data_IF_680097083402
#
_entry.id   IF_680097083402
#
_cell.length_a   1.000
_cell.length_b   1.000
_cell.length_c   1.000
_cell.angle_alpha   90.00
_cell.angle_beta   90.00
_cell.angle_gamma   90.00
#
_symmetry.space_group_name_H-M   'P 1'
#
loop_
_entity.id
_entity.type
_entity.pdbx_description
1 polymer ?
#
# COMPACT_ATOMS: atom_id res chain seq x y z
N UNK A 1 -16.56 13.67 -15.43
CA UNK A 1 -15.99 12.02 -15.33
C UNK A 1 -16.24 11.03 -14.61
N UNK A 2 -16.65 9.52 -15.39
CA UNK A 2 -17.02 8.81 -14.43
C UNK A 2 -15.53 8.32 -13.53
N UNK A 3 -15.84 8.25 -12.45
CA UNK A 3 -14.06 7.91 -11.73
C UNK A 3 -14.25 6.21 -12.09
N UNK A 4 -13.10 5.41 -12.46
CA UNK A 4 -12.30 3.87 -12.65
C UNK A 4 -12.87 3.82 -11.40
N UNK A 5 -13.89 2.60 -11.18
CA UNK A 5 -14.34 1.79 -9.74
C UNK A 5 -12.80 1.09 -9.28
N UNK A 6 -11.82 1.45 -9.65
CA UNK A 6 -10.47 0.73 -9.59
C UNK A 6 -9.76 1.70 -8.38
N UNK A 7 -8.99 1.48 -7.48
CA UNK A 7 -8.83 2.12 -6.22
C UNK A 7 -7.32 2.49 -6.85
N UNK A 8 -6.36 2.76 -5.78
CA UNK A 8 -4.97 3.04 -5.51
C UNK A 8 -4.42 1.81 -4.40
N UNK A 9 -3.91 1.58 -4.48
CA UNK A 9 -2.83 0.59 -3.52
C UNK A 9 -1.93 1.57 -2.93
N UNK A 10 -1.68 2.03 -1.64
CA UNK A 10 -0.37 2.74 -0.65
C UNK A 10 0.02 1.01 -0.08
N UNK A 11 1.12 0.65 -0.57
CA UNK A 11 2.07 -0.33 0.37
C UNK A 11 3.43 0.65 0.94
N UNK A 12 2.99 0.68 2.45
CA UNK A 12 4.31 1.03 2.91
C UNK A 12 4.83 0.03 3.75
N UNK A 13 6.32 -0.26 4.19
CA UNK A 13 6.90 -1.28 5.46
C UNK A 13 5.61 -1.09 6.49
N UNK A 14 5.91 -0.10 7.52
CA UNK A 14 5.91 0.24 8.84
C UNK A 14 4.75 1.69 8.77
N UNK A 15 4.02 1.49 9.60
CA UNK A 15 3.29 2.80 10.09
C UNK A 15 4.05 3.75 10.98
N UNK A 16 4.94 4.59 9.76
CA UNK A 16 5.75 5.92 10.68
C UNK A 16 5.03 7.12 10.99
N UNK A 17 4.64 8.13 11.98
CA UNK A 17 4.03 9.36 12.08
C UNK A 17 4.51 10.11 10.93
N UNK A 18 5.79 10.31 10.31
CA UNK A 18 5.73 10.57 8.84
C UNK A 18 4.56 10.55 7.71
N UNK A 19 4.73 9.03 7.80
CA UNK A 19 3.76 8.02 6.42
C UNK A 19 2.43 8.56 6.99
N UNK A 20 2.01 8.25 8.47
CA UNK A 20 0.60 8.65 8.39
C UNK A 20 0.17 10.30 8.34
N UNK A 21 0.93 10.71 8.52
CA UNK A 21 0.50 12.76 8.22
C UNK A 21 0.73 13.06 6.84
N UNK A 22 1.77 11.96 6.24
CA UNK A 22 1.65 12.22 4.32
C UNK A 22 0.16 11.63 3.78
N UNK A 23 -0.20 10.76 4.75
CA UNK A 23 -1.39 9.68 4.36
C UNK A 23 -2.86 10.51 4.34
N UNK A 24 -2.60 11.05 5.76
CA UNK A 24 -3.77 12.34 6.30
C UNK A 24 -3.96 13.70 5.23
N UNK A 25 -2.89 14.09 5.26
CA UNK A 25 -2.64 15.40 4.36
C UNK A 25 -2.97 15.48 2.96
N UNK A 26 -1.82 14.51 2.42
CA UNK A 26 -1.75 14.37 0.88
C UNK A 26 -2.52 13.28 0.38
N UNK A 27 -3.25 13.10 1.51
CA UNK A 27 -4.21 12.10 0.50
C UNK A 27 -5.54 12.00 0.74
N UNK A 28 -6.28 13.11 1.51
CA UNK A 28 -7.51 13.01 2.14
C UNK A 28 -8.51 13.52 0.83
N UNK A 29 -8.50 13.71 -0.09
CA UNK A 29 -9.32 14.07 -1.16
C UNK A 29 -9.43 12.98 -1.68
N UNK A 30 -8.52 11.67 -2.07
CA UNK A 30 -8.74 10.26 -2.22
C UNK A 30 -9.12 9.08 -1.36
N UNK A 31 -9.61 9.39 0.19
CA UNK A 31 -10.00 8.43 1.16
C UNK A 31 -10.58 7.21 0.78
N UNK A 32 -11.39 7.58 -0.28
CA UNK A 32 -12.65 6.57 -1.11
C UNK A 32 -12.11 5.47 -2.22
N UNK A 33 -10.75 6.04 -2.55
CA UNK A 33 -10.03 5.56 -3.60
C UNK A 33 -8.90 4.71 -3.23
N UNK A 34 -8.88 4.76 -1.91
CA UNK A 34 -7.07 4.42 -1.27
C UNK A 34 -7.75 2.67 -0.40
N UNK A 35 -6.71 1.97 -0.78
CA UNK A 35 -6.43 0.89 0.10
C UNK A 35 -5.12 1.34 0.24
N UNK A 36 -4.86 0.82 2.01
CA UNK A 36 -3.47 1.33 2.55
C UNK A 36 -3.05 -0.12 3.36
N UNK A 37 -2.08 -0.46 2.78
CA UNK A 37 -1.20 -1.58 3.47
C UNK A 37 -0.01 -1.24 4.18
N UNK A 38 0.12 -1.80 5.12
CA UNK A 38 1.40 -1.69 5.73
C UNK A 38 2.07 -3.21 6.42
N UNK A 39 3.39 -3.40 6.07
CA UNK A 39 3.84 -4.62 6.15
C UNK A 39 4.41 -5.71 7.29
N UNK A 40 4.51 -4.46 8.26
CA UNK A 40 4.62 -4.22 9.95
C UNK A 40 3.61 -3.38 10.66
N UNK A 41 3.44 -3.41 11.51
CA UNK A 41 3.01 -2.94 12.81
C UNK A 41 4.48 -1.88 13.52
N UNK A 42 5.65 -2.44 13.50
CA UNK A 42 6.86 -2.13 14.09
C UNK A 42 7.86 -2.77 13.62
N UNK A 43 8.61 -1.20 12.58
CA UNK A 43 9.69 -2.20 12.61
C UNK A 43 11.29 -1.51 13.46
N UNK A 44 10.72 -0.49 13.04
CA UNK A 44 12.08 0.55 13.37
C UNK A 44 11.82 0.85 15.28
N UNK A 45 10.55 1.00 15.31
CA UNK A 45 10.08 1.03 16.52
C UNK A 45 9.21 1.50 16.92
N UNK A 46 8.30 1.04 18.25
CA UNK A 46 7.10 0.57 18.61
C UNK A 46 6.37 1.95 18.54
N UNK A 47 5.72 2.89 17.69
CA UNK A 47 5.08 4.12 16.89
C UNK A 47 3.43 4.14 17.84
N UNK A 48 3.23 3.19 18.67
CA UNK A 48 1.96 3.20 19.20
C UNK A 48 0.96 3.55 18.34
N UNK A 49 0.74 4.04 17.30
CA UNK A 49 -0.28 4.28 16.07
C UNK A 49 -1.42 3.69 15.81
N UNK A 50 -2.55 4.47 15.88
CA UNK A 50 -3.60 3.94 15.44
C UNK A 50 -4.20 3.92 13.93
N UNK A 51 -4.73 3.18 12.64
CA UNK A 51 -4.85 3.92 11.85
C UNK A 51 -5.45 4.69 11.31
N UNK A 52 -4.93 5.32 10.56
CA UNK A 52 -5.51 7.12 10.33
C UNK A 52 -6.97 7.01 9.58
N UNK A 53 -7.14 5.50 8.70
CA UNK A 53 -7.87 5.20 7.94
C UNK A 53 -8.51 3.94 7.76
N UNK A 54 -9.85 4.23 7.63
CA UNK A 54 -10.84 2.79 7.68
C UNK A 54 -10.09 1.66 6.19
N UNK A 55 -9.74 1.69 5.90
CA UNK A 55 -8.99 0.77 4.75
C UNK A 55 -7.21 0.52 5.16
N UNK A 56 -6.97 0.78 6.38
CA UNK A 56 -5.70 0.62 6.47
C UNK A 56 -5.73 -1.19 6.72
N UNK A 57 -4.96 -1.85 6.43
CA UNK A 57 -4.58 -3.43 6.57
C UNK A 57 -2.96 -3.03 7.23
N UNK A 58 -2.91 -4.40 8.19
CA UNK A 58 -1.50 -4.67 8.38
C UNK A 58 -1.41 -5.83 7.98
N UNK A 59 -0.19 -6.49 7.25
CA UNK A 59 0.35 -7.92 6.66
C UNK A 59 0.81 -8.24 6.97
N UNK A 60 0.37 -8.75 8.28
CA UNK A 60 1.40 -9.60 9.38
C UNK A 60 1.02 -10.86 9.09
N UNK A 61 -0.10 -11.70 8.67
CA UNK A 61 -0.09 -12.88 8.21
C UNK A 61 -0.53 -13.39 6.70
N UNK A 62 0.47 -14.99 6.33
CA UNK A 62 0.62 -15.56 5.14
C UNK A 62 -0.80 -15.54 4.47
N UNK A 63 -2.00 -15.35 5.00
CA UNK A 63 -3.36 -15.00 4.60
C UNK A 63 -3.45 -14.09 4.12
N UNK A 64 -3.14 -13.04 4.83
CA UNK A 64 -3.90 -11.50 4.03
C UNK A 64 -2.76 -10.92 2.94
N UNK A 65 -1.35 -11.70 2.83
CA UNK A 65 -0.53 -11.02 1.75
C UNK A 65 -1.44 -12.09 1.07
N UNK A 66 -1.68 -13.47 0.51
CA UNK A 66 -2.72 -14.38 -0.17
C UNK A 66 -3.24 -13.52 -0.57
N UNK A 67 -4.39 -13.20 -0.39
CA UNK A 67 -6.04 -11.68 -0.40
C UNK A 67 -5.36 -10.78 -1.04
N UNK A 68 -4.11 -10.08 -0.55
CA UNK A 68 -3.40 -8.87 -1.55
C UNK A 68 -3.21 -9.50 -2.97
N UNK A 69 -2.47 -10.02 -2.97
CA UNK A 69 -1.89 -10.67 -4.05
C UNK A 69 -2.57 -11.17 -4.78
N UNK A 70 -3.96 -11.93 -4.68
CA UNK A 70 -5.04 -12.38 -5.23
C UNK A 70 -5.94 -10.65 -5.84
N UNK A 71 -6.08 -9.84 -4.95
CA UNK A 71 -6.57 -8.58 -5.12
C UNK A 71 -5.93 -8.18 -6.42
N UNK A 72 -4.58 -7.87 -6.59
CA UNK A 72 -3.57 -7.35 -7.21
C UNK A 72 -3.45 -8.04 -8.94
N UNK A 73 -3.59 -9.30 -8.53
CA UNK A 73 -2.91 -9.88 -9.81
C UNK A 73 -4.29 -10.99 -10.92
N UNK A 74 -5.51 -11.39 -9.59
CA UNK A 74 -6.35 -11.71 -9.99
C UNK A 74 -7.49 -10.93 -10.55
N UNK A 75 -8.37 -10.13 -9.15
CA UNK A 75 -9.39 -9.23 -9.48
C UNK A 75 -9.45 -7.89 -10.09
N UNK A 76 -7.62 -7.54 -10.18
CA UNK A 76 -7.44 -5.98 -11.02
C UNK A 76 -8.26 -4.89 -10.75
N UNK A 77 -7.89 -5.04 -8.51
CA UNK A 77 -8.94 -4.47 -8.18
C UNK A 77 -8.25 -2.63 -8.30
N UNK A 78 -7.30 -2.73 -8.52
CA UNK A 78 -6.22 -1.47 -8.23
C UNK A 78 -5.35 -1.06 -9.93
N UNK A 79 -5.83 0.50 -9.80
CA UNK A 79 -5.35 0.60 -10.88
C UNK A 79 -3.63 1.55 -11.11
N UNK A 80 -3.15 1.57 -10.14
CA UNK A 80 -2.01 2.38 -9.31
C UNK A 80 -1.95 1.33 -7.90
N UNK A 81 0.10 1.25 -8.12
CA UNK A 81 0.30 0.97 -6.98
C UNK A 81 1.39 1.69 -6.28
N UNK A 82 1.32 2.63 -5.13
CA UNK A 82 2.53 3.41 -4.51
C UNK A 82 3.10 2.45 -3.64
N UNK A 83 4.24 2.28 -3.57
CA UNK A 83 5.26 1.73 -2.55
C UNK A 83 6.12 2.79 -1.80
N UNK A 84 6.52 2.44 -0.71
CA UNK A 84 8.05 2.61 -0.75
C UNK A 84 8.76 1.75 0.47
N UNK A 85 9.83 1.66 0.55
CA UNK A 85 10.66 1.21 0.98
C UNK A 85 11.17 0.02 0.05
N UNK A 86 11.84 0.07 -1.26
CA UNK A 86 11.95 -0.92 -2.39
C UNK A 86 13.27 -1.84 -2.01
N UNK A 87 13.58 -1.54 -0.83
CA UNK A 87 14.84 -2.55 -0.54
C UNK A 87 13.87 -3.95 0.47
N UNK A 88 12.97 -3.47 0.60
CA UNK A 88 12.04 -5.08 0.96
C UNK A 88 11.67 -6.08 -0.07
N UNK A 89 12.02 -7.00 0.23
CA UNK A 89 11.71 -8.43 -0.57
C UNK A 89 10.19 -8.49 -0.96
N UNK A 90 9.16 -8.43 -0.16
CA UNK A 90 7.97 -8.41 -0.84
C UNK A 90 7.92 -7.06 -1.64
N UNK A 91 7.99 -5.93 -1.55
CA UNK A 91 7.60 -4.60 -2.21
C UNK A 91 8.62 -4.92 -3.42
N UNK A 92 9.77 -5.22 -3.54
CA UNK A 92 10.43 -5.95 -5.04
C UNK A 92 9.86 -6.92 -5.49
N UNK A 93 9.58 -7.85 -4.79
CA UNK A 93 8.57 -9.37 -5.83
C UNK A 93 7.43 -8.47 -6.05
N UNK A 94 6.46 -7.51 -5.49
CA UNK A 94 5.36 -6.79 -6.01
C UNK A 94 5.61 -5.70 -7.38
N UNK A 95 6.75 -4.89 -7.40
CA UNK A 95 7.12 -4.41 -8.40
C UNK A 95 7.00 -5.26 -9.47
N UNK A 96 8.54 -5.99 -9.53
CA UNK A 96 8.41 -7.32 -10.51
C UNK A 96 7.51 -7.58 -11.35
N UNK A 97 6.51 -8.12 -10.47
CA UNK A 97 5.28 -9.04 -10.96
C UNK A 97 4.04 -7.80 -11.27
N UNK A 98 3.96 -7.00 -10.95
CA UNK A 98 3.05 -5.78 -11.32
C UNK A 98 3.92 -5.23 -12.73
N UNK A 99 5.03 -5.05 -13.00
CA UNK A 99 5.30 -5.13 -14.22
C UNK A 99 5.08 -6.41 -15.42
N UNK A 100 4.76 -7.32 -15.51
CA UNK A 100 3.73 -8.49 -16.02
C UNK A 100 2.68 -8.56 -16.48
N UNK A 101 1.88 -7.42 -15.24
CA UNK A 101 0.29 -7.20 -15.23
C UNK A 101 -0.05 -5.65 -15.77
N UNK A 102 1.15 -5.13 -16.33
CA UNK A 102 0.91 -3.67 -16.79
C UNK A 102 0.19 -2.97 -15.72
N UNK A 103 0.26 -3.31 -14.50
CA UNK A 103 -0.04 -2.43 -13.51
C UNK A 103 1.08 -1.09 -13.28
N UNK A 104 0.89 0.16 -13.44
CA UNK A 104 1.70 1.26 -12.81
C UNK A 104 2.31 1.01 -11.24
N UNK A 105 3.47 1.47 -11.47
CA UNK A 105 3.91 1.32 -9.36
C UNK A 105 5.12 2.75 -9.78
N UNK A 106 4.18 3.32 -8.47
CA UNK A 106 5.51 5.01 -8.23
C UNK A 106 5.87 4.04 -7.10
N UNK A 107 7.02 4.41 -6.80
CA UNK A 107 8.50 4.01 -5.92
C UNK A 107 8.56 5.53 -5.43
N UNK A 108 8.90 5.38 -4.27
CA UNK A 108 8.75 6.74 -3.28
C UNK A 108 10.42 6.11 -2.70
N UNK A 109 11.31 6.65 -3.75
CA UNK A 109 12.81 6.53 -3.12
C UNK A 109 13.43 7.21 -2.22
N UNK A 110 12.99 8.34 -1.31
CA UNK A 110 13.36 8.68 -0.29
C UNK A 110 12.79 8.53 0.88
N UNK A 111 13.07 6.93 1.50
CA UNK A 111 12.89 6.12 2.79
C UNK A 111 14.05 5.86 3.00
#
# INVERSE_FOLDING_TARGET
MKRSSKKILLVFIESTPYISRLIEDGFSYLKNELDIVFLTKNLSQDWNLQPCLPNNQFVGSKKAIFYLLVNILFKRKYRLIHVAGWSHPFILSLILLSRFLCLPVVVESDT
#
